data_IF_633732236273
#
_entry.id   IF_633732236273
#
_cell.length_a   1.000
_cell.length_b   1.000
_cell.length_c   1.000
_cell.angle_alpha   90.00
_cell.angle_beta   90.00
_cell.angle_gamma   90.00
#
_symmetry.space_group_name_H-M   'P 1'
#
loop_
_entity.id
_entity.type
_entity.pdbx_description
1 polymer ?
#
# COMPACT_ATOMS: atom_id res chain seq x y z
N UNK A 1 97.69 4.80 4.48
CA UNK A 1 96.84 5.87 5.36
C UNK A 1 95.54 6.42 3.94
N UNK A 2 95.59 5.75 3.14
CA UNK A 2 94.21 6.00 2.24
C UNK A 2 93.30 4.61 2.66
N UNK A 3 93.28 3.82 3.33
CA UNK A 3 92.28 2.53 3.76
C UNK A 3 91.68 2.93 4.58
N UNK A 4 91.85 3.80 5.77
CA UNK A 4 90.92 3.94 6.93
C UNK A 4 89.93 5.23 6.56
N UNK A 5 90.24 5.83 5.29
CA UNK A 5 88.73 6.98 5.15
C UNK A 5 87.39 6.08 4.37
N UNK A 6 87.75 4.99 3.72
CA UNK A 6 87.22 4.15 2.99
C UNK A 6 85.86 3.23 3.51
N UNK A 7 86.17 2.87 5.24
CA UNK A 7 85.78 1.94 5.96
C UNK A 7 84.98 3.06 6.83
N UNK A 8 85.17 4.31 6.68
CA UNK A 8 84.38 5.41 7.62
C UNK A 8 82.97 6.06 6.73
N UNK A 9 83.53 5.82 5.56
CA UNK A 9 81.97 5.97 4.79
C UNK A 9 81.15 4.93 4.30
N UNK A 10 81.57 3.97 4.30
CA UNK A 10 80.87 2.56 4.23
C UNK A 10 79.70 2.30 5.06
N UNK A 11 80.61 2.49 6.56
CA UNK A 11 79.63 2.23 7.91
C UNK A 11 78.75 3.53 7.97
N UNK A 12 78.95 4.92 7.62
CA UNK A 12 78.33 5.92 7.87
C UNK A 12 76.86 5.57 6.64
N UNK A 13 76.98 5.16 5.61
CA UNK A 13 76.07 4.70 4.26
C UNK A 13 75.45 3.56 4.82
N UNK A 14 75.82 2.28 5.46
CA UNK A 14 75.25 0.91 6.57
C UNK A 14 74.00 1.60 7.27
N UNK A 15 74.74 3.18 8.74
CA UNK A 15 73.90 3.20 9.28
C UNK A 15 72.90 4.09 8.89
N UNK A 16 72.91 5.06 7.91
CA UNK A 16 72.03 5.86 7.25
C UNK A 16 70.69 5.10 6.27
N UNK A 17 71.51 3.90 5.49
CA UNK A 17 70.01 2.61 5.11
C UNK A 17 69.49 2.30 5.86
N UNK A 18 69.77 1.54 7.44
CA UNK A 18 69.61 0.85 8.13
C UNK A 18 68.47 1.75 8.80
N UNK A 19 68.46 2.98 9.22
CA UNK A 19 67.60 3.76 9.32
C UNK A 19 66.43 4.39 8.65
N UNK A 20 66.63 5.00 7.14
CA UNK A 20 65.83 4.86 6.31
C UNK A 20 64.83 3.97 5.87
N UNK A 21 65.15 2.42 5.97
CA UNK A 21 64.61 1.39 5.77
C UNK A 21 63.67 1.05 6.89
N UNK A 22 64.00 0.95 8.56
CA UNK A 22 63.35 1.61 9.21
C UNK A 22 61.96 2.27 9.70
N UNK A 23 62.42 3.46 8.81
CA UNK A 23 61.31 4.43 8.87
C UNK A 23 60.58 3.87 7.32
N UNK A 24 60.91 3.53 6.48
CA UNK A 24 59.93 3.01 5.13
C UNK A 24 58.87 2.13 6.17
N UNK A 25 59.44 0.87 7.21
CA UNK A 25 58.66 0.05 7.65
C UNK A 25 57.80 0.46 8.32
N UNK A 26 57.89 1.90 9.47
CA UNK A 26 57.35 2.36 10.16
C UNK A 26 56.37 2.94 9.09
N UNK A 27 56.59 3.89 8.08
CA UNK A 27 55.18 4.17 7.03
C UNK A 27 54.59 3.13 6.55
N UNK A 28 55.07 1.89 6.04
CA UNK A 28 53.97 1.11 5.81
C UNK A 28 53.00 0.55 6.86
N UNK A 29 53.62 0.02 7.71
CA UNK A 29 52.75 0.04 8.65
C UNK A 29 51.64 1.03 9.21
N UNK A 30 51.88 2.41 9.42
CA UNK A 30 51.19 3.16 9.45
C UNK A 30 49.91 3.43 8.46
N UNK A 31 50.62 3.17 6.97
CA UNK A 31 49.56 3.14 6.06
C UNK A 31 48.73 2.22 6.17
N UNK A 32 49.69 1.14 6.26
CA UNK A 32 47.87 -0.27 6.56
C UNK A 32 47.27 -0.38 7.76
N UNK A 33 47.64 0.50 8.96
CA UNK A 33 46.43 0.94 9.84
C UNK A 33 45.76 1.69 9.36
N UNK A 34 46.03 3.08 8.46
CA UNK A 34 45.03 4.18 8.28
C UNK A 34 44.35 3.33 7.47
N UNK A 35 44.90 2.66 6.34
CA UNK A 35 44.22 1.75 5.34
C UNK A 35 42.39 1.06 6.07
N UNK A 36 42.84 0.25 7.07
CA UNK A 36 41.82 -0.46 7.86
C UNK A 36 41.39 0.39 8.45
N UNK A 37 41.65 1.33 9.16
CA UNK A 37 40.58 2.22 10.17
C UNK A 37 39.73 2.90 8.63
N UNK A 38 40.37 2.68 7.90
CA UNK A 38 39.46 3.86 6.78
C UNK A 38 38.78 2.78 6.35
N UNK A 39 38.85 1.84 6.20
CA UNK A 39 38.28 0.25 5.59
C UNK A 39 36.78 0.25 6.34
N UNK A 40 37.33 0.08 7.98
CA UNK A 40 36.79 0.03 9.24
C UNK A 40 35.27 1.37 8.89
N UNK A 41 35.60 2.44 8.75
CA UNK A 41 34.63 3.69 8.81
C UNK A 41 33.83 3.41 7.40
N UNK A 42 34.41 2.64 6.28
CA UNK A 42 33.65 2.94 5.21
C UNK A 42 32.26 1.74 5.48
N UNK A 43 33.06 0.25 5.77
CA UNK A 43 32.04 -0.36 6.39
C UNK A 43 31.01 -0.39 7.07
N UNK A 44 31.23 -0.12 8.39
CA UNK A 44 30.26 0.96 9.17
C UNK A 44 29.50 2.14 8.50
N UNK A 45 29.70 2.81 7.88
CA UNK A 45 28.64 3.68 7.24
C UNK A 45 28.12 2.74 6.19
N UNK A 46 27.91 1.80 5.39
CA UNK A 46 27.55 1.32 4.87
C UNK A 46 26.79 0.31 5.18
N UNK A 47 26.83 0.04 6.29
CA UNK A 47 26.44 -1.17 7.36
C UNK A 47 24.79 -0.10 7.77
N UNK A 48 25.30 0.93 8.31
CA UNK A 48 24.20 1.91 8.67
C UNK A 48 22.90 2.76 7.57
N UNK A 49 23.84 2.80 6.69
CA UNK A 49 23.35 2.68 5.48
C UNK A 49 22.42 1.43 5.15
N UNK A 50 22.63 0.49 4.89
CA UNK A 50 21.91 -0.78 5.17
C UNK A 50 20.74 -0.81 5.71
N UNK A 51 20.96 -0.36 7.08
CA UNK A 51 19.96 -0.47 8.62
C UNK A 51 18.99 0.39 8.13
N UNK A 52 19.43 1.58 8.15
CA UNK A 52 18.42 2.32 7.70
C UNK A 52 16.88 2.24 6.43
N UNK A 53 17.89 1.80 5.24
CA UNK A 53 16.94 0.99 4.34
C UNK A 53 16.32 0.23 4.78
N UNK A 54 16.61 -0.93 5.87
CA UNK A 54 15.85 -1.68 6.44
C UNK A 54 14.91 -0.84 7.49
N UNK A 55 14.82 -0.51 7.51
CA UNK A 55 13.83 0.43 8.57
C UNK A 55 13.21 1.17 7.92
N UNK A 56 13.12 1.61 6.88
CA UNK A 56 12.25 2.24 5.67
C UNK A 56 11.26 1.39 5.09
N UNK A 57 11.68 -0.14 4.82
CA UNK A 57 11.06 -0.97 4.41
C UNK A 57 10.22 -1.97 5.28
N UNK A 58 10.79 -2.02 6.47
CA UNK A 58 9.53 -2.33 7.63
C UNK A 58 8.49 -1.32 7.93
N UNK A 59 8.86 0.04 7.86
CA UNK A 59 7.48 1.32 8.21
C UNK A 59 6.66 0.68 6.90
N UNK A 60 6.76 0.54 5.75
CA UNK A 60 5.94 0.20 4.37
C UNK A 60 5.27 -1.34 4.38
N UNK A 61 6.51 -1.95 4.82
CA UNK A 61 5.53 -3.35 5.48
C UNK A 61 4.30 -3.31 6.50
N UNK A 62 4.65 -2.37 7.37
CA UNK A 62 3.52 -2.14 8.48
C UNK A 62 2.27 -1.53 7.68
N UNK A 63 2.16 -0.36 6.66
CA UNK A 63 1.54 0.16 6.35
C UNK A 63 1.01 -0.79 5.52
N UNK A 64 1.40 -1.64 4.81
CA UNK A 64 0.57 -2.84 3.71
C UNK A 64 0.22 -3.36 4.64
N UNK A 65 0.61 -4.48 5.42
CA UNK A 65 -0.07 -4.85 6.79
C UNK A 65 -1.56 -4.31 6.80
N UNK A 66 -2.01 -3.32 7.35
CA UNK A 66 -2.74 -2.49 7.83
C UNK A 66 -3.72 -2.13 6.68
N UNK A 67 -3.25 -2.27 5.49
CA UNK A 67 -4.20 -2.52 4.20
C UNK A 67 -4.67 -3.79 4.24
N UNK A 68 -3.92 -4.54 4.53
CA UNK A 68 -4.30 -5.82 4.41
C UNK A 68 -5.18 -6.40 5.12
N UNK A 69 -5.34 -5.83 6.51
CA UNK A 69 -5.87 -5.75 7.47
C UNK A 69 -7.41 -5.42 7.41
N UNK A 70 -7.79 -4.27 6.48
CA UNK A 70 -8.57 -3.35 6.01
C UNK A 70 -9.14 -3.85 5.17
N UNK A 71 -8.50 -4.53 3.86
CA UNK A 71 -9.37 -5.35 2.72
C UNK A 71 -9.88 -6.63 3.54
N UNK A 72 -9.14 -7.36 4.56
CA UNK A 72 -9.72 -8.63 5.07
C UNK A 72 -10.90 -8.41 5.76
N UNK A 73 -11.40 -7.14 6.61
CA UNK A 73 -12.25 -6.93 6.98
C UNK A 73 -13.97 -6.81 6.18
N UNK A 74 -13.18 -6.25 5.13
CA UNK A 74 -14.39 -6.38 4.17
C UNK A 74 -15.25 -7.54 3.70
N UNK A 75 -14.81 -8.71 4.34
CA UNK A 75 -15.15 -10.04 4.14
C UNK A 75 -14.31 -11.05 3.33
N UNK A 76 -13.37 -10.71 2.33
CA UNK A 76 -12.82 -11.62 1.38
C UNK A 76 -11.77 -12.38 2.07
N UNK A 77 -11.32 -13.88 1.66
CA UNK A 77 -10.38 -14.36 2.44
C UNK A 77 -9.29 -13.49 1.78
N UNK A 78 -8.68 -12.55 2.19
CA UNK A 78 -7.29 -12.56 1.13
C UNK A 78 -6.01 -13.43 1.90
N UNK A 79 -5.55 -14.77 0.92
CA UNK A 79 -4.98 -16.06 1.70
C UNK A 79 -3.65 -15.38 1.35
N UNK A 80 -2.97 -14.69 2.78
CA UNK A 80 -1.94 -14.60 2.61
C UNK A 80 -1.17 -15.54 3.59
N UNK A 81 -0.25 -16.42 3.37
CA UNK A 81 0.57 -17.62 4.03
C UNK A 81 2.01 -17.24 3.93
N UNK A 82 2.05 -15.89 4.46
CA UNK A 82 3.82 -15.28 3.99
C UNK A 82 3.54 -14.70 5.86
N UNK A 83 5.15 -15.64 6.01
CA UNK A 83 5.98 -15.48 7.01
C UNK A 83 6.36 -14.84 7.35
N UNK A 84 5.75 -13.73 7.95
CA UNK A 84 6.15 -12.33 8.41
C UNK A 84 7.56 -11.85 9.42
N UNK A 85 7.87 -12.74 10.21
CA UNK A 85 8.66 -12.93 11.13
C UNK A 85 10.26 -13.26 10.66
N UNK A 86 9.71 -13.87 9.85
CA UNK A 86 11.35 -14.96 9.02
C UNK A 86 12.55 -13.95 9.06
N UNK A 87 12.45 -12.87 8.16
CA UNK A 87 13.83 -11.89 7.94
C UNK A 87 13.63 -11.42 9.18
N UNK A 88 13.55 -11.20 9.82
CA UNK A 88 13.88 -10.33 11.48
C UNK A 88 13.85 -11.54 12.49
N UNK A 89 13.31 -12.91 12.27
CA UNK A 89 14.26 -13.71 13.19
C UNK A 89 15.82 -14.07 12.91
N UNK A 90 15.84 -14.53 11.76
CA UNK A 90 16.87 -14.71 10.97
C UNK A 90 18.06 -13.82 11.11
N UNK A 91 17.97 -12.16 11.29
CA UNK A 91 18.42 -11.29 11.61
C UNK A 91 18.95 -11.27 13.17
N UNK A 92 17.99 -11.24 14.06
CA UNK A 92 17.71 -11.75 15.37
C UNK A 92 19.28 -12.26 15.92
N UNK A 93 18.72 -13.58 15.11
CA UNK A 93 19.30 -15.27 14.86
C UNK A 93 21.10 -15.12 14.73
N UNK A 94 21.50 -14.06 13.71
CA UNK A 94 22.67 -13.80 13.22
C UNK A 94 23.19 -12.71 14.24
N UNK A 95 22.56 -12.02 14.77
CA UNK A 95 23.06 -10.79 15.53
C UNK A 95 23.42 -11.39 16.74
N UNK A 96 22.84 -12.07 17.54
CA UNK A 96 22.88 -13.60 18.78
C UNK A 96 23.47 -14.53 18.43
N UNK A 97 23.99 -15.31 17.31
CA UNK A 97 24.79 -16.17 17.43
C UNK A 97 26.20 -15.40 16.75
N UNK A 98 26.77 -14.69 15.92
CA UNK A 98 27.93 -14.35 15.57
C UNK A 98 28.24 -12.88 15.57
N UNK A 99 27.18 -11.54 16.57
CA UNK A 99 27.47 -10.43 16.32
C UNK A 99 27.35 -9.81 15.07
N UNK A 100 28.01 -8.84 15.13
CA UNK A 100 27.85 -7.70 14.26
C UNK A 100 27.17 -8.03 12.63
N UNK A 101 26.11 -7.74 12.15
CA UNK A 101 26.12 -8.47 10.69
C UNK A 101 26.57 -7.83 9.77
N UNK A 102 26.61 -8.09 8.47
CA UNK A 102 27.40 -7.39 7.42
C UNK A 102 26.75 -6.70 6.67
N UNK A 103 26.73 -5.65 6.03
CA UNK A 103 26.11 -4.49 5.39
C UNK A 103 25.47 -5.58 4.20
N UNK A 104 25.41 -6.44 3.15
CA UNK A 104 25.20 -7.74 2.66
C UNK A 104 24.17 -8.33 2.99
N UNK A 105 24.65 -8.85 4.47
CA UNK A 105 23.05 -9.65 4.94
C UNK A 105 22.29 -9.07 5.21
N UNK A 106 22.13 -7.65 5.87
CA UNK A 106 21.32 -6.76 6.07
C UNK A 106 20.41 -6.42 4.47
N UNK A 107 21.25 -6.46 3.66
CA UNK A 107 20.75 -5.58 2.25
C UNK A 107 19.56 -7.21 1.83
N UNK A 108 20.42 -8.24 1.97
CA UNK A 108 19.52 -9.38 1.80
C UNK A 108 18.23 -9.72 2.21
N UNK A 109 18.20 -9.63 3.86
CA UNK A 109 16.60 -9.26 4.59
C UNK A 109 15.96 -8.12 4.16
N UNK A 110 16.43 -7.06 4.04
CA UNK A 110 15.56 -6.01 3.36
C UNK A 110 15.24 -6.18 1.53
N UNK A 111 15.92 -7.02 0.98
CA UNK A 111 15.05 -7.42 -0.36
C UNK A 111 14.45 -8.36 0.09
N UNK A 112 14.14 -9.44 1.51
CA UNK A 112 12.78 -10.30 1.28
C UNK A 112 12.02 -9.44 1.67
N UNK A 113 12.14 -8.39 2.81
CA UNK A 113 11.27 -7.70 3.19
C UNK A 113 10.21 -7.25 2.09
N UNK A 114 11.15 -6.43 1.00
CA UNK A 114 10.61 -5.63 0.02
C UNK A 114 9.73 -6.88 -0.71
N UNK A 115 9.92 -8.31 -1.07
CA UNK A 115 9.48 -9.52 -1.50
C UNK A 115 8.13 -9.69 -1.01
N UNK A 116 7.82 -9.93 0.59
CA UNK A 116 7.14 -10.24 1.72
C UNK A 116 5.93 -8.76 0.88
N UNK A 117 6.25 -7.65 1.14
CA UNK A 117 5.39 -6.47 0.65
C UNK A 117 4.95 -6.41 -0.43
N UNK A 118 5.68 -7.02 -1.64
CA UNK A 118 5.08 -7.14 -2.62
C UNK A 118 3.87 -7.81 -2.48
N UNK A 119 4.36 -9.27 -2.30
CA UNK A 119 2.93 -10.13 -2.30
C UNK A 119 1.87 -9.79 -1.46
N UNK A 120 1.88 -8.95 -0.11
CA UNK A 120 1.14 -8.75 0.54
C UNK A 120 0.01 -7.78 -0.13
N UNK A 121 0.92 -6.77 -0.80
CA UNK A 121 0.09 -5.43 -1.88
C UNK A 121 -0.59 -5.86 -2.74
N UNK A 122 0.05 -7.05 -3.49
CA UNK A 122 -0.30 -7.70 -5.06
C UNK A 122 -1.85 -8.82 -4.16
N UNK A 123 -1.64 -9.42 -2.68
CA UNK A 123 -3.02 -9.99 -2.30
C UNK A 123 -4.27 -8.99 -1.71
N UNK A 124 -3.85 -7.58 -1.30
CA UNK A 124 -4.24 -6.72 -1.18
C UNK A 124 -5.14 -6.15 -2.36
N UNK A 125 -4.69 -6.02 -3.21
CA UNK A 125 -5.34 -5.58 -4.68
C UNK A 125 -6.08 -6.28 -5.09
N UNK A 126 -5.33 -7.85 -5.11
CA UNK A 126 -6.93 -8.76 -5.79
C UNK A 126 -7.91 -9.46 -4.98
N UNK A 127 -8.33 -9.21 -4.10
CA UNK A 127 -9.10 -9.27 -3.18
C UNK A 127 -10.19 -7.62 -2.78
N UNK A 128 -9.18 -7.08 -3.00
CA UNK A 128 -9.92 -5.51 -3.00
C UNK A 128 -11.05 -5.88 -4.34
N UNK A 129 -10.29 -5.93 -5.50
CA UNK A 129 -10.92 -5.48 -6.99
C UNK A 129 -11.78 -6.38 -6.86
N UNK A 130 -11.88 -7.85 -6.65
CA UNK A 130 -12.50 -9.02 -6.64
C UNK A 130 -13.97 -8.75 -5.58
N UNK A 131 -13.37 -8.08 -4.30
CA UNK A 131 -14.47 -7.64 -3.30
C UNK A 131 -15.55 -6.99 -4.19
N UNK A 132 -14.66 -5.59 -4.55
CA UNK A 132 -15.54 -4.09 -4.99
C UNK A 132 -16.49 -4.76 -6.32
N UNK A 133 -15.95 -5.41 -7.03
CA UNK A 133 -16.88 -5.68 -8.06
C UNK A 133 -17.85 -7.12 -7.62
N UNK A 134 -17.57 -7.49 -7.14
CA UNK A 134 -19.25 -8.47 -6.40
C UNK A 134 -19.77 -7.71 -5.85
N UNK A 135 -19.76 -6.43 -4.99
CA UNK A 135 -20.49 -5.74 -4.08
C UNK A 135 -21.08 -4.93 -5.56
N UNK A 136 -20.34 -4.03 -6.08
CA UNK A 136 -20.80 -3.29 -7.46
C UNK A 136 -22.28 -4.39 -8.10
N UNK A 137 -21.53 -5.39 -8.56
CA UNK A 137 -22.44 -6.37 -9.45
C UNK A 137 -24.13 -6.28 -8.65
N UNK A 138 -23.72 -7.02 -7.18
CA UNK A 138 -24.75 -6.78 -6.48
C UNK A 138 -25.81 -6.38 -6.34
N UNK A 139 -25.42 -5.04 -6.50
CA UNK A 139 -26.41 -3.75 -6.20
C UNK A 139 -27.62 -3.64 -7.58
N UNK A 140 -28.72 -3.58 -7.08
CA UNK A 140 -30.28 -3.23 -7.67
C UNK A 140 -30.02 -1.86 -8.64
N UNK A 141 -29.24 -1.69 -9.41
CA UNK A 141 -28.95 -0.14 -10.33
C UNK A 141 -30.49 0.41 -10.46
N UNK A 142 -31.14 -0.44 -11.39
CA UNK A 142 -32.28 -0.51 -11.82
C UNK A 142 -33.32 0.49 -11.13
N UNK A 143 -32.89 0.01 -9.63
CA UNK A 143 -33.84 1.09 -9.00
C UNK A 143 -33.53 2.53 -8.53
N UNK A 144 -32.28 2.89 -8.90
CA UNK A 144 -32.11 4.37 -8.91
C UNK A 144 -32.90 5.48 -9.26
N UNK A 145 -33.37 4.87 -10.76
CA UNK A 145 -34.31 6.44 -11.24
C UNK A 145 -35.68 6.37 -10.49
N UNK A 146 -35.74 5.25 -8.74
CA UNK A 146 -36.70 5.12 -8.42
C UNK A 146 -36.32 5.55 -6.96
N UNK A 147 -35.36 6.10 -6.57
CA UNK A 147 -35.09 6.47 -5.25
C UNK A 147 -35.37 8.44 -5.44
N UNK A 148 -35.77 8.67 -4.38
CA UNK A 148 -36.48 10.32 -3.64
C UNK A 148 -35.32 11.38 -4.98
N UNK A 149 -35.72 12.20 -5.49
CA UNK A 149 -35.28 13.18 -6.16
C UNK A 149 -34.02 13.52 -5.59
N UNK A 150 -33.77 13.81 -4.40
CA UNK A 150 -32.84 14.51 -3.97
C UNK A 150 -31.69 13.74 -3.42
N UNK A 151 -31.62 12.63 -3.67
CA UNK A 151 -30.74 11.56 -3.04
C UNK A 151 -30.39 10.85 -4.62
N UNK A 152 -30.87 11.04 -5.25
CA UNK A 152 -30.60 10.27 -7.02
C UNK A 152 -29.08 10.88 -7.35
N UNK A 153 -28.85 11.99 -7.01
CA UNK A 153 -27.79 12.53 -7.97
C UNK A 153 -26.65 11.81 -7.14
N UNK A 154 -26.58 11.94 -5.65
CA UNK A 154 -26.13 11.56 -4.40
C UNK A 154 -25.58 9.65 -5.13
N UNK A 155 -26.54 9.02 -5.35
CA UNK A 155 -26.41 7.76 -5.62
C UNK A 155 -26.10 7.34 -7.11
N UNK A 156 -26.51 8.30 -7.43
CA UNK A 156 -25.69 8.16 -9.21
C UNK A 156 -24.17 8.59 -9.04
N UNK A 157 -23.69 9.31 -8.12
CA UNK A 157 -22.21 10.03 -7.70
C UNK A 157 -21.33 8.63 -7.51
N UNK A 158 -22.06 8.67 -6.67
CA UNK A 158 -21.97 7.16 -5.73
C UNK A 158 -21.55 5.86 -6.45
N UNK A 159 -22.55 5.47 -6.90
CA UNK A 159 -22.10 4.50 -8.12
C UNK A 159 -20.72 4.74 -9.36
N UNK A 160 -20.83 5.81 -9.64
CA UNK A 160 -19.60 5.83 -10.81
C UNK A 160 -18.33 6.01 -9.57
N UNK A 161 -18.15 6.00 -8.06
CA UNK A 161 -17.21 6.40 -8.00
C UNK A 161 -17.03 4.65 -7.15
N UNK A 162 -18.05 4.43 -6.79
CA UNK A 162 -18.25 2.44 -6.20
C UNK A 162 -17.05 1.86 -7.76
N UNK A 163 -17.86 2.19 -9.04
CA UNK A 163 -17.20 1.77 -10.18
C UNK A 163 -15.59 2.14 -10.72
N UNK A 164 -15.22 3.50 -10.28
CA UNK A 164 -13.81 3.85 -10.36
C UNK A 164 -13.22 3.48 -9.04
N UNK A 165 -13.55 2.70 -8.25
CA UNK A 165 -12.69 1.97 -7.27
C UNK A 165 -12.22 0.85 -7.08
N UNK A 166 -13.52 0.31 -7.98
CA UNK A 166 -12.79 -0.98 -8.50
C UNK A 166 -11.73 -1.25 -9.36
N UNK A 167 -11.05 -0.42 -10.15
CA UNK A 167 -9.82 -0.21 -10.72
C UNK A 167 -8.62 0.01 -10.11
N UNK A 168 -8.99 1.02 -8.76
CA UNK A 168 -8.02 2.03 -7.87
C UNK A 168 -7.19 1.30 -7.53
N UNK A 169 -6.47 1.69 -6.91
CA UNK A 169 -4.77 1.11 -5.79
C UNK A 169 -5.50 1.07 -4.75
N UNK A 170 -5.68 -0.19 -4.18
CA UNK A 170 -6.49 0.07 -2.58
C UNK A 170 -5.52 1.03 -1.56
N UNK A 171 -6.61 2.00 -0.81
CA UNK A 171 -5.86 2.78 0.21
C UNK A 171 -6.87 2.30 1.82
N UNK A 172 -6.33 2.47 2.52
CA UNK A 172 -7.18 2.07 3.94
C UNK A 172 -8.49 3.40 3.58
N UNK A 173 -7.91 4.81 3.53
CA UNK A 173 -9.22 6.06 3.47
C UNK A 173 -10.15 5.21 2.07
N UNK A 174 -9.77 4.67 0.86
CA UNK A 174 -10.68 4.19 -0.04
C UNK A 174 -11.24 3.38 0.36
N UNK A 175 -10.65 1.94 0.85
CA UNK A 175 -11.64 0.83 1.41
C UNK A 175 -12.62 1.81 2.79
N UNK A 176 -12.45 2.43 3.49
CA UNK A 176 -13.32 2.81 4.74
C UNK A 176 -14.60 3.63 3.64
N UNK A 177 -14.05 4.44 2.85
CA UNK A 177 -15.40 5.61 2.22
C UNK A 177 -16.31 4.50 1.46
N UNK A 178 -15.52 3.77 0.03
CA UNK A 178 -16.48 2.67 -0.33
C UNK A 178 -17.07 1.88 0.24
N UNK A 179 -16.90 1.25 1.93
CA UNK A 179 -17.85 0.59 2.83
C UNK A 179 -18.77 1.61 2.73
N UNK A 180 -18.55 2.59 3.41
CA UNK A 180 -19.57 3.53 4.14
C UNK A 180 -20.47 3.87 2.91
N UNK A 181 -20.15 4.32 2.02
CA UNK A 181 -20.80 4.32 0.39
C UNK A 181 -21.77 3.66 0.17
N UNK A 182 -21.25 1.94 -0.29
CA UNK A 182 -22.21 1.28 -0.23
C UNK A 182 -22.70 0.56 0.48
N UNK A 183 -22.65 1.42 2.21
CA UNK A 183 -23.60 1.01 3.58
C UNK A 183 -25.12 1.75 3.03
N UNK A 184 -25.02 3.01 2.66
CA UNK A 184 -25.54 3.98 2.92
C UNK A 184 -26.27 3.83 1.32
N UNK A 185 -25.24 3.90 0.37
CA UNK A 185 -26.39 3.40 -0.92
C UNK A 185 -27.31 2.47 -1.15
N UNK A 186 -27.12 0.50 -0.27
CA UNK A 186 -27.76 -0.42 -0.10
C UNK A 186 -29.08 0.33 0.81
N UNK A 187 -29.16 0.92 2.03
CA UNK A 187 -30.14 1.31 2.93
C UNK A 187 -31.02 2.34 1.53
N UNK A 188 -30.64 3.18 0.68
CA UNK A 188 -31.23 3.76 0.23
C UNK A 188 -32.01 2.91 -0.93
N UNK A 189 -31.64 2.47 -1.39
CA UNK A 189 -32.20 1.10 -2.64
C UNK A 189 -33.06 0.09 -1.87
N UNK A 190 -32.98 -0.07 -0.78
CA UNK A 190 -33.85 -1.16 0.59
C UNK A 190 -35.21 -0.28 0.86
N UNK A 191 -35.36 0.63 1.01
CA UNK A 191 -36.42 1.36 1.46
C UNK A 191 -37.02 1.86 -0.37
N UNK A 192 -36.65 1.55 -1.23
CA UNK A 192 -37.37 1.58 -2.60
C UNK A 192 -37.78 0.30 -2.83
N UNK A 193 -37.11 -0.51 -2.60
CA UNK A 193 -37.61 -2.21 -2.63
C UNK A 193 -38.88 -2.14 -2.02
N UNK A 194 -38.43 -1.44 -0.73
CA UNK A 194 -39.94 -1.88 0.58
C UNK A 194 -40.97 -1.53 -0.01
N UNK A 195 -41.52 -0.61 -1.09
CA UNK A 195 -42.04 0.58 -1.37
C UNK A 195 -42.54 0.11 -2.80
N UNK A 196 -43.66 -1.50 -2.66
CA UNK A 196 -44.45 -2.14 -3.60
C UNK A 196 -44.89 -1.46 -4.57
N UNK A 197 -44.61 -0.23 -5.22
CA UNK A 197 -45.39 0.41 -6.17
C UNK A 197 -45.65 -0.04 -7.36
N UNK A 198 -44.62 -0.90 -7.76
CA UNK A 198 -44.97 -2.32 -8.94
C UNK A 198 -45.94 -3.26 -8.89
N UNK A 199 -46.46 -3.53 -7.11
CA UNK A 199 -47.80 -4.27 -7.29
C UNK A 199 -48.93 -3.04 -7.38
N UNK A 200 -48.86 -2.02 -7.08
CA UNK A 200 -50.02 -0.93 -7.19
C UNK A 200 -50.27 -0.84 -9.03
N UNK A 201 -49.05 -0.58 -9.33
CA UNK A 201 -49.05 0.35 -11.01
C UNK A 201 -49.02 -1.06 -11.65
N UNK A 202 -49.46 -2.48 -11.20
CA UNK A 202 -49.81 -3.58 -12.06
C UNK A 202 -51.62 -3.63 -11.97
N UNK A 203 -52.24 -3.26 -10.54
CA UNK A 203 -53.02 -3.29 -10.39
C UNK A 203 -54.03 -2.02 -10.71
N UNK A 204 -53.49 -1.34 -11.33
CA UNK A 204 -53.86 0.20 -12.04
C UNK A 204 -55.02 -0.25 -13.31
N UNK A 205 -55.79 -0.44 -13.14
CA UNK A 205 -57.06 -1.16 -14.56
C UNK A 205 -56.86 -0.04 -15.85
N UNK A 206 -55.39 0.75 -15.99
CA UNK A 206 -55.22 2.04 -16.46
C UNK A 206 -54.17 1.86 -17.15
N UNK A 207 -54.27 1.25 -18.84
CA UNK A 207 -53.06 1.83 -19.63
C UNK A 207 -52.34 3.02 -20.00
N UNK A 208 -51.01 3.03 -19.24
CA UNK A 208 -50.53 4.34 -19.87
C UNK A 208 -50.49 5.46 -20.73
N UNK A 209 -51.08 4.66 -21.73
CA UNK A 209 -50.81 5.24 -23.09
C UNK A 209 -52.92 5.86 -23.59
N UNK A 210 -53.28 5.76 -22.76
CA UNK A 210 -54.93 5.73 -22.27
C UNK A 210 -55.16 7.29 -21.52
N UNK A 211 -54.19 7.55 -20.96
CA UNK A 211 -54.14 8.77 -20.14
C UNK A 211 -53.85 10.23 -20.96
N UNK A 212 -55.05 11.11 -20.82
CA UNK A 212 -55.15 11.99 -21.96
C UNK A 212 -54.26 12.86 -21.16
N UNK A 213 -53.93 14.44 -21.56
CA UNK A 213 -53.00 14.88 -21.25
C UNK A 213 -53.78 15.87 -19.76
N UNK A 214 -55.26 15.99 -20.56
CA UNK A 214 -56.42 16.23 -18.94
C UNK A 214 -56.56 16.00 -17.97
N UNK A 215 -56.51 14.86 -17.76
CA UNK A 215 -56.35 13.44 -17.06
C UNK A 215 -55.22 13.21 -16.09
N UNK A 216 -54.14 13.57 -16.77
CA UNK A 216 -52.58 14.11 -15.78
C UNK A 216 -52.88 14.82 -15.05
N UNK A 217 -53.26 16.33 -15.62
CA UNK A 217 -53.90 17.39 -15.00
C UNK A 217 -54.94 17.19 -13.88
N UNK A 218 -55.83 16.42 -14.18
CA UNK A 218 -56.86 15.81 -12.99
C UNK A 218 -56.07 15.44 -12.04
N UNK A 219 -55.44 14.76 -12.22
CA UNK A 219 -53.98 13.78 -11.36
C UNK A 219 -53.39 14.50 -10.26
N UNK A 220 -52.57 15.55 -11.11
CA UNK A 220 -51.70 16.58 -10.44
C UNK A 220 -52.65 17.96 -9.48
N UNK A 221 -53.94 17.29 -9.62
CA UNK A 221 -54.77 18.79 -9.23
C UNK A 221 -55.38 17.70 -7.82
N UNK A 222 -55.33 16.76 -8.03
CA UNK A 222 -55.71 15.63 -6.50
C UNK A 222 -54.43 15.70 -5.72
N UNK A 223 -54.90 16.34 -4.32
CA UNK A 223 -53.50 16.73 -3.18
C UNK A 223 -53.04 15.29 -3.04
N UNK A 224 -53.49 13.99 -3.11
CA UNK A 224 -53.31 12.50 -2.79
C UNK A 224 -52.34 12.00 -3.39
N UNK A 225 -53.18 11.86 -4.89
CA UNK A 225 -52.19 11.57 -6.17
C UNK A 225 -50.81 12.60 -6.30
N UNK A 226 -50.91 13.54 -6.30
CA UNK A 226 -50.04 14.58 -6.80
C UNK A 226 -48.79 14.06 -5.33
N UNK A 227 -49.00 14.07 -4.52
CA UNK A 227 -48.19 13.82 -3.90
C UNK A 227 -47.65 12.00 -4.31
N UNK A 228 -47.98 11.23 -4.79
CA UNK A 228 -47.97 9.81 -5.28
C UNK A 228 -47.38 10.07 -6.25
N UNK A 229 -47.69 10.39 -7.53
CA UNK A 229 -47.09 10.86 -8.97
C UNK A 229 -46.29 11.77 -8.91
N UNK A 230 -44.85 11.52 -8.51
CA UNK A 230 -43.58 11.93 -9.15
C UNK A 230 -43.10 11.93 -10.19
N UNK A 231 -43.71 12.20 -11.43
CA UNK A 231 -43.81 12.05 -12.95
C UNK A 231 -42.26 13.01 -12.96
N UNK A 232 -41.13 12.63 -13.16
CA UNK A 232 -40.13 13.28 -13.24
C UNK A 232 -40.05 13.79 -15.08
N UNK A 233 -40.55 14.99 -14.82
CA UNK A 233 -40.58 15.84 -16.27
C UNK A 233 -39.10 16.15 -16.46
N UNK A 234 -38.49 15.46 -17.59
CA UNK A 234 -37.11 16.05 -18.12
C UNK A 234 -37.57 17.22 -19.02
#
# INVERSE_FOLDING_TARGET
MLLMAEMATEDQAAMGAVSLETKARRLAARARSMDEDEGAKRGESQLRTAVAKLGEELTALAETVQLVRAVRSTGPHVDTDVELSKPMDELAKRVRDIGQPTSQYVQARTREVVSIRSTLTQAAQQGWQGWAQSQHDSLPLELIPRVEFYERERAQRVVRDLTLSIKAVPTIALVGKTRQDLMWLRSVLEKVESHELDGVIKNLPLVLADISEEDLLALRRDAEWARRLTLGLA
#
